data_IF_712338090646
#
_entry.id   IF_712338090646
#
_cell.length_a   1.000
_cell.length_b   1.000
_cell.length_c   1.000
_cell.angle_alpha   90.00
_cell.angle_beta   90.00
_cell.angle_gamma   90.00
#
_symmetry.space_group_name_H-M   'P 1'
#
loop_
_entity.id
_entity.type
_entity.pdbx_description
1 polymer ?
#
# COMPACT_ATOMS: atom_id res chain seq x y z
N UNK A 1 7.95 6.75 -8.89
CA UNK A 1 7.83 6.45 -7.87
C UNK A 1 6.88 7.35 -6.86
N UNK A 2 5.79 6.31 -6.26
CA UNK A 2 4.84 7.03 -5.47
C UNK A 2 4.63 6.77 -4.01
N UNK A 3 3.97 7.87 -3.47
CA UNK A 3 3.80 7.22 -2.02
C UNK A 3 1.77 7.04 -1.48
N UNK A 4 2.47 6.06 -0.74
CA UNK A 4 0.92 4.97 -0.77
C UNK A 4 0.52 4.60 0.98
N UNK A 5 -0.58 5.09 1.19
CA UNK A 5 -0.87 5.19 2.62
C UNK A 5 -1.67 3.98 2.91
N UNK A 6 -1.35 2.87 4.05
CA UNK A 6 -2.49 1.89 4.79
C UNK A 6 -2.62 1.98 5.81
N UNK A 7 -4.36 2.13 5.76
CA UNK A 7 -4.98 2.25 6.75
C UNK A 7 -6.06 0.71 7.28
N UNK A 8 -5.71 0.36 8.24
CA UNK A 8 -6.32 -1.18 8.80
C UNK A 8 -7.44 -0.60 9.27
N UNK A 9 -8.11 -1.92 8.22
CA UNK A 9 -10.06 -1.87 8.89
C UNK A 9 -10.11 -2.34 10.40
N UNK A 10 -9.24 -2.51 11.23
CA UNK A 10 -9.61 -3.09 12.57
C UNK A 10 -9.47 -1.49 13.59
N UNK A 11 -9.19 -0.77 13.07
CA UNK A 11 -9.10 1.22 13.24
C UNK A 11 -7.69 0.89 14.11
N UNK A 12 -6.91 0.26 14.00
CA UNK A 12 -5.07 0.33 14.57
C UNK A 12 -4.43 1.24 13.41
N UNK A 13 -3.53 2.15 14.55
CA UNK A 13 -2.69 2.65 13.55
C UNK A 13 -1.33 2.27 13.40
N UNK A 14 -1.02 2.05 12.14
CA UNK A 14 0.51 1.20 12.22
C UNK A 14 1.54 3.04 11.87
N UNK A 15 2.55 2.81 12.58
CA UNK A 15 2.96 3.51 13.34
C UNK A 15 4.18 4.06 12.22
N UNK A 16 4.32 3.14 10.72
CA UNK A 16 4.46 3.37 9.47
C UNK A 16 3.29 3.07 8.51
N UNK A 17 2.68 3.59 7.88
CA UNK A 17 1.79 3.01 7.11
C UNK A 17 2.33 3.72 5.95
N UNK A 18 3.16 4.46 5.41
CA UNK A 18 3.67 4.80 4.37
C UNK A 18 4.57 3.99 3.43
N UNK A 19 4.24 3.23 2.46
CA UNK A 19 5.26 2.86 1.27
C UNK A 19 5.46 3.56 0.50
N UNK A 20 6.58 3.22 -0.52
CA UNK A 20 6.84 3.89 -1.86
C UNK A 20 7.32 2.70 -2.53
N UNK A 21 6.72 3.02 -3.83
CA UNK A 21 6.36 1.68 -4.83
C UNK A 21 6.20 2.54 -6.14
N UNK A 22 5.91 1.70 -6.83
CA UNK A 22 5.96 2.70 -8.59
C UNK A 22 4.47 1.90 -8.71
N UNK A 23 4.45 0.74 -8.52
CA UNK A 23 2.60 0.13 -8.47
C UNK A 23 1.65 -0.34 -7.26
N UNK A 24 0.91 -0.54 -7.03
CA UNK A 24 0.24 -1.41 -6.21
C UNK A 24 -0.67 -2.08 -7.37
N UNK A 25 -0.59 -3.49 -7.17
CA UNK A 25 -1.71 -4.50 -7.47
C UNK A 25 -2.49 -5.27 -6.61
N UNK A 26 -3.55 -6.30 -6.63
CA UNK A 26 -4.14 -6.82 -5.99
C UNK A 26 -4.61 -8.31 -6.93
N UNK A 27 -4.21 -9.38 -6.09
CA UNK A 27 -4.29 -10.87 -7.08
C UNK A 27 -4.39 -11.48 -5.49
N UNK A 28 -5.39 -12.53 -5.93
CA UNK A 28 -5.83 -13.40 -4.64
C UNK A 28 -6.04 -12.95 -3.29
N UNK A 29 -6.52 -11.61 -2.89
CA UNK A 29 -7.17 -10.81 -1.88
C UNK A 29 -5.78 -10.80 -1.73
N UNK A 30 -4.50 -10.30 -2.01
CA UNK A 30 -3.60 -9.79 -1.42
C UNK A 30 -3.21 -8.35 -2.64
N UNK A 31 -3.12 -7.08 -1.27
CA UNK A 31 -2.15 -6.07 -2.13
C UNK A 31 -1.01 -6.23 -2.25
N UNK A 32 -0.20 -5.97 -3.59
CA UNK A 32 1.04 -6.04 -3.71
C UNK A 32 1.92 -4.93 -4.12
N UNK A 33 3.04 -4.00 -3.44
CA UNK A 33 3.71 -3.27 -3.74
C UNK A 33 4.84 -3.26 -4.23
N UNK A 34 4.96 -3.12 -5.99
CA UNK A 34 5.98 -3.27 -6.86
C UNK A 34 6.99 -2.39 -7.25
N UNK A 35 8.16 -2.27 -6.81
CA UNK A 35 8.74 -1.30 -7.24
C UNK A 35 10.23 -2.07 -8.33
N UNK A 36 11.02 -1.36 -9.50
CA UNK A 36 11.47 -2.07 -10.11
C UNK A 36 10.95 -3.38 -10.96
N UNK A 37 9.99 -4.07 -11.14
CA UNK A 37 9.23 -5.45 -10.81
C UNK A 37 9.42 -6.49 -10.01
N UNK A 38 10.22 -5.83 -8.38
CA UNK A 38 10.42 -6.60 -7.17
C UNK A 38 9.36 -6.61 -6.27
N UNK A 39 8.78 -6.78 -5.59
CA UNK A 39 8.00 -7.01 -4.55
C UNK A 39 8.63 -6.91 -3.42
N UNK A 40 7.88 -5.31 -3.08
CA UNK A 40 8.81 -4.98 -1.81
C UNK A 40 7.95 -5.04 -0.38
N UNK A 41 6.51 -5.14 -0.75
CA UNK A 41 5.24 -5.20 0.37
C UNK A 41 4.32 -5.95 -0.39
N UNK A 42 3.27 -6.51 0.81
CA UNK A 42 2.02 -7.18 0.28
C UNK A 42 1.17 -7.20 1.81
N UNK A 43 0.21 -6.92 1.97
CA UNK A 43 -0.74 -6.65 2.49
C UNK A 43 -1.85 -7.57 2.70
N UNK A 44 -2.89 -8.07 3.30
CA UNK A 44 -3.96 -8.39 3.15
C UNK A 44 -5.48 -7.59 2.58
N UNK A 45 -5.81 -7.54 1.39
CA UNK A 45 -6.71 -6.56 0.68
C UNK A 45 -8.26 -6.56 1.18
N UNK A 46 -8.33 -7.33 2.54
CA UNK A 46 -9.65 -7.36 2.70
C UNK A 46 -9.54 -7.04 4.56
N UNK A 47 -8.46 -6.58 4.83
CA UNK A 47 -7.82 -5.92 6.01
C UNK A 47 -7.42 -4.28 6.49
N UNK A 48 -7.04 -3.73 5.13
CA UNK A 48 -6.52 -2.61 4.89
C UNK A 48 -7.37 -2.01 3.54
N UNK A 49 -7.32 -0.19 3.77
CA UNK A 49 -7.34 0.42 3.00
C UNK A 49 -6.21 0.91 2.34
N UNK A 50 -5.57 1.23 0.73
CA UNK A 50 -4.91 1.42 0.71
C UNK A 50 -5.48 2.90 -0.30
N UNK A 51 -4.62 4.29 -0.15
CA UNK A 51 -4.58 5.30 -0.79
C UNK A 51 -3.14 5.87 -1.61
N UNK A 52 -3.00 6.12 -2.64
CA UNK A 52 -2.36 6.69 -3.30
C UNK A 52 -2.18 8.35 -2.89
N UNK A 53 -1.08 8.56 -1.93
CA UNK A 53 -0.60 9.94 -1.58
C UNK A 53 -0.71 10.50 -2.91
N UNK A 54 -1.21 11.89 -3.58
CA UNK A 54 -0.75 12.96 -4.32
C UNK A 54 -0.64 14.20 -3.64
N UNK A 55 0.47 14.59 -4.05
CA UNK A 55 1.28 15.84 -3.20
C UNK A 55 0.87 17.16 -4.40
N UNK A 56 -0.10 18.11 -4.57
CA UNK A 56 -0.27 18.98 -5.12
C UNK A 56 1.31 19.87 -5.35
N UNK A 57 1.54 20.19 -6.97
CA UNK A 57 2.67 21.08 -7.00
C UNK A 57 2.72 22.50 -6.87
#
# INVERSE_FOLDING_TARGET
MKEYEIDLLNGDVLPNNIIKADCYTIEDSIGMFWNNDNLIHSVPADKVIVRRIVRPE
#
